data_IF_925957197022
#
_entry.id   IF_925957197022
#
_cell.length_a   1.000
_cell.length_b   1.000
_cell.length_c   1.000
_cell.angle_alpha   90.00
_cell.angle_beta   90.00
_cell.angle_gamma   90.00
#
_symmetry.space_group_name_H-M   'P 1'
#
loop_
_entity.id
_entity.type
_entity.pdbx_description
1 polymer ?
#
# COMPACT_ATOMS: atom_id res chain seq x y z
N UNK A 1 26.27 -3.53 -7.84
CA UNK A 1 25.11 -3.93 -8.29
C UNK A 1 24.37 -2.26 -8.70
N UNK A 2 23.66 -1.88 -9.76
CA UNK A 2 23.06 -1.02 -9.47
C UNK A 2 21.83 -0.70 -9.14
N UNK A 3 21.77 -0.15 -7.97
CA UNK A 3 20.37 0.28 -7.37
C UNK A 3 19.68 0.83 -8.62
N UNK A 4 18.83 0.54 -8.96
CA UNK A 4 17.80 0.28 -10.00
C UNK A 4 16.54 1.11 -9.00
N UNK A 5 16.08 2.22 -9.41
CA UNK A 5 15.01 3.05 -8.35
C UNK A 5 14.22 2.48 -7.76
N UNK A 6 13.90 2.26 -6.30
CA UNK A 6 12.96 1.29 -5.56
C UNK A 6 11.37 2.32 -6.31
N UNK A 7 10.81 2.39 -7.79
CA UNK A 7 9.73 2.70 -8.04
C UNK A 7 9.59 2.06 -8.99
N UNK A 8 8.61 1.81 -9.69
CA UNK A 8 7.69 1.54 -11.10
C UNK A 8 6.68 2.40 -11.33
N UNK A 9 6.18 2.04 -12.68
CA UNK A 9 5.09 2.42 -13.51
C UNK A 9 4.18 1.83 -14.35
N UNK A 10 3.04 2.25 -14.22
CA UNK A 10 1.77 1.16 -14.49
C UNK A 10 1.39 0.48 -13.57
N UNK A 11 1.80 -0.12 -12.74
CA UNK A 11 1.93 -1.03 -11.74
C UNK A 11 0.05 -0.95 -11.44
N UNK A 12 -1.30 -2.48 -11.50
CA UNK A 12 -1.64 -2.51 -10.76
C UNK A 12 -2.16 -2.32 -9.61
N UNK A 13 -3.03 -1.37 -9.09
CA UNK A 13 -3.04 -1.88 -7.56
C UNK A 13 -5.25 -1.80 -7.38
N UNK A 14 -5.34 -2.95 -6.57
CA UNK A 14 -6.47 -3.89 -6.32
C UNK A 14 -6.62 -3.31 -5.18
N UNK A 15 -7.77 -3.59 -4.71
CA UNK A 15 -7.91 -2.84 -2.84
C UNK A 15 -8.45 -4.12 -2.37
N UNK A 16 -8.56 -4.33 -0.48
CA UNK A 16 -8.85 -5.15 -0.07
C UNK A 16 -9.47 -4.27 1.60
N UNK A 17 -10.67 -5.00 2.08
CA UNK A 17 -11.30 -4.72 3.17
C UNK A 17 -10.39 -4.61 4.36
N UNK A 18 -9.22 -3.87 4.61
CA UNK A 18 -8.44 -3.75 6.00
C UNK A 18 -9.32 -3.40 7.16
N UNK A 19 -9.58 -2.21 6.64
CA UNK A 19 -10.48 -1.18 7.46
C UNK A 19 -9.80 -0.65 8.62
N UNK A 20 -8.50 -0.65 8.81
CA UNK A 20 -7.80 -0.51 9.45
C UNK A 20 -8.11 0.50 11.31
N UNK A 21 -8.76 1.76 10.89
CA UNK A 21 -9.51 2.79 11.54
C UNK A 21 -10.85 1.70 12.20
N UNK A 22 -11.63 0.74 11.85
CA UNK A 22 -12.71 0.06 12.37
C UNK A 22 -11.79 -1.23 13.71
N UNK A 23 -10.42 -1.09 13.46
CA UNK A 23 -9.60 -2.23 14.54
C UNK A 23 -8.79 -1.71 15.44
N UNK A 24 -8.72 -0.75 15.27
CA UNK A 24 -7.94 0.52 16.08
C UNK A 24 -6.23 0.26 15.40
N UNK A 25 -6.36 0.08 14.31
CA UNK A 25 -5.17 -0.19 13.36
C UNK A 25 -4.14 -1.22 13.69
N UNK A 26 -4.90 -2.61 14.28
CA UNK A 26 -4.53 -3.48 15.04
C UNK A 26 -4.08 -4.76 13.70
N UNK A 27 -2.62 -4.87 14.29
CA UNK A 27 -2.05 -5.35 12.61
C UNK A 27 -2.38 -6.53 12.99
N UNK A 28 -2.37 -7.40 14.31
CA UNK A 28 -2.65 -8.67 14.58
C UNK A 28 -4.23 -9.21 14.14
N UNK A 29 -5.06 -8.11 14.48
CA UNK A 29 -6.76 -8.58 14.01
C UNK A 29 -7.05 -8.63 12.71
N UNK A 30 -5.74 -7.49 11.89
CA UNK A 30 -6.03 -7.81 10.12
C UNK A 30 -5.38 -8.86 10.08
N UNK A 31 -4.68 -9.40 10.49
CA UNK A 31 -3.53 -10.65 10.14
C UNK A 31 -2.62 -10.57 9.42
N UNK A 32 -2.24 -9.10 8.73
CA UNK A 32 -1.26 -9.03 7.87
C UNK A 32 0.13 -9.19 8.61
N UNK A 33 0.81 -9.57 6.93
CA UNK A 33 1.99 -10.64 7.02
C UNK A 33 3.17 -9.58 8.38
N UNK A 34 2.84 -8.21 8.02
CA UNK A 34 4.02 -7.67 8.71
C UNK A 34 3.76 -7.59 10.33
N UNK A 35 2.59 -8.22 10.50
CA UNK A 35 2.53 -8.45 12.68
C UNK A 35 3.14 -8.84 13.31
N UNK A 36 4.23 -9.83 12.41
CA UNK A 36 5.03 -10.60 13.13
C UNK A 36 6.04 -9.49 13.70
N UNK A 37 6.60 -8.28 13.04
CA UNK A 37 7.88 -7.76 13.52
C UNK A 37 6.97 -5.79 13.78
N UNK A 38 6.00 -5.51 13.37
CA UNK A 38 5.49 -4.61 13.76
C UNK A 38 4.07 -3.92 14.18
N UNK A 39 3.40 -4.92 14.60
CA UNK A 39 2.16 -4.87 15.14
C UNK A 39 2.40 -4.54 17.42
N UNK A 40 3.81 -4.11 17.11
CA UNK A 40 4.34 -3.38 18.53
C UNK A 40 4.61 -1.80 18.22
N UNK A 41 4.32 -1.44 16.82
CA UNK A 41 4.58 -0.03 16.64
C UNK A 41 3.54 0.82 17.65
N UNK A 42 3.98 1.71 18.10
CA UNK A 42 3.34 2.60 18.61
C UNK A 42 1.65 2.92 17.37
N UNK A 43 0.81 3.59 17.98
CA UNK A 43 -0.56 3.52 17.50
C UNK A 43 -0.15 4.81 16.64
N UNK A 44 0.46 5.60 16.59
CA UNK A 44 0.98 7.24 16.28
C UNK A 44 1.46 6.31 15.12
N UNK A 45 2.50 5.61 14.81
CA UNK A 45 3.06 5.38 13.72
C UNK A 45 1.84 4.28 12.73
N UNK A 46 1.55 3.64 13.38
CA UNK A 46 0.25 2.27 13.11
C UNK A 46 -0.73 2.99 12.02
N UNK A 47 -0.97 4.59 12.30
CA UNK A 47 -2.23 5.27 11.96
C UNK A 47 -2.00 6.65 10.85
N UNK A 48 -0.60 6.18 11.00
CA UNK A 48 -0.11 7.61 10.38
C UNK A 48 -0.31 7.86 8.91
N UNK A 49 -0.32 6.89 8.41
CA UNK A 49 -0.65 6.48 6.68
C UNK A 49 -1.48 4.94 6.49
N UNK A 50 -2.27 5.58 5.43
CA UNK A 50 -3.06 4.36 4.87
C UNK A 50 -2.30 3.04 4.68
N UNK A 51 -2.68 2.11 4.61
CA UNK A 51 -2.13 0.65 4.64
C UNK A 51 -2.62 0.00 3.10
N UNK A 52 -1.39 -0.70 2.52
CA UNK A 52 -1.66 -1.77 1.28
C UNK A 52 -0.84 -2.58 1.85
N UNK A 53 -0.69 -4.23 0.72
CA UNK A 53 0.11 -5.04 0.55
C UNK A 53 0.78 -4.94 -0.33
N UNK A 54 2.34 -4.93 -0.75
CA UNK A 54 2.90 -5.05 -1.63
C UNK A 54 3.69 -6.00 -2.29
N UNK A 55 3.48 -6.23 -3.43
CA UNK A 55 4.46 -7.04 -4.58
C UNK A 55 4.47 -6.88 -6.16
N UNK A 56 4.68 -5.44 -5.46
CA UNK A 56 5.27 -4.54 -7.15
C UNK A 56 6.35 -5.51 -7.82
N UNK A 57 6.48 -4.78 -9.29
CA UNK A 57 8.03 -5.57 -9.38
C UNK A 57 9.37 -4.78 -9.24
N UNK A 58 9.10 -4.05 -8.56
CA UNK A 58 10.59 -2.84 -8.48
C UNK A 58 10.59 -2.68 -6.56
N UNK A 59 11.22 -3.46 -6.54
CA UNK A 59 11.79 -2.83 -4.73
C UNK A 59 11.94 -4.30 -3.92
N UNK A 60 11.75 -4.17 -2.57
CA UNK A 60 12.17 -5.50 -1.63
C UNK A 60 11.04 -5.87 -1.21
N UNK A 61 10.77 -7.06 -1.40
CA UNK A 61 9.43 -7.70 -0.86
C UNK A 61 9.44 -8.48 0.49
N UNK A 62 7.90 -8.73 0.87
CA UNK A 62 7.94 -9.69 2.23
C UNK A 62 8.77 -8.93 3.27
N UNK A 63 9.26 -9.47 4.14
CA UNK A 63 9.99 -9.29 5.53
C UNK A 63 10.74 -7.87 5.29
N UNK A 64 11.67 -7.73 3.98
CA UNK A 64 12.13 -6.32 4.00
C UNK A 64 11.41 -5.16 3.33
N UNK A 65 10.22 -5.50 3.17
CA UNK A 65 9.15 -4.14 3.01
C UNK A 65 8.47 -3.39 4.24
N UNK A 66 8.00 -4.39 4.79
CA UNK A 66 7.31 -4.20 6.51
C UNK A 66 7.96 -2.64 7.06
N UNK A 67 6.55 -2.20 7.23
CA UNK A 67 6.56 -0.82 7.82
C UNK A 67 7.02 0.67 6.77
N UNK A 68 8.32 0.26 5.65
CA UNK A 68 8.24 1.04 4.71
C UNK A 68 6.95 1.65 4.02
N UNK A 69 7.10 2.80 3.26
CA UNK A 69 6.20 3.92 3.01
C UNK A 69 6.49 4.19 1.37
N UNK A 70 4.85 3.82 0.61
CA UNK A 70 5.26 4.40 -0.76
C UNK A 70 4.40 5.64 -1.27
N UNK A 71 4.64 6.09 -2.46
CA UNK A 71 4.24 7.84 -2.49
C UNK A 71 3.53 7.20 -4.25
N UNK A 72 2.25 6.95 -3.59
CA UNK A 72 1.45 6.06 -4.52
C UNK A 72 0.35 7.26 -5.62
N UNK A 73 0.23 7.24 -7.03
CA UNK A 73 0.16 8.08 -8.07
C UNK A 73 -0.94 7.45 -8.53
N UNK A 74 -2.20 7.53 -8.78
CA UNK A 74 -2.68 7.48 -10.11
C UNK A 74 -3.07 7.85 -11.36
N UNK A 75 -2.42 6.96 -12.05
CA UNK A 75 -2.13 7.54 -13.54
C UNK A 75 -3.07 8.53 -14.48
N UNK A 76 -4.64 8.05 -13.67
CA UNK A 76 -5.32 8.52 -14.69
C UNK A 76 -5.96 10.10 -14.04
N UNK A 77 -5.88 10.44 -12.84
CA UNK A 77 -6.24 12.03 -12.06
C UNK A 77 -4.98 12.30 -11.84
N UNK A 78 -3.84 11.52 -11.58
CA UNK A 78 -2.75 12.77 -10.86
C UNK A 78 -2.74 12.69 -9.55
N UNK A 79 -4.12 12.10 -8.64
CA UNK A 79 -4.15 11.73 -7.50
C UNK A 79 -2.95 11.32 -6.61
N UNK A 80 -2.57 11.62 -5.53
CA UNK A 80 -1.48 10.76 -4.93
C UNK A 80 -2.03 10.95 -3.33
N UNK A 81 -1.05 9.77 -2.57
CA UNK A 81 -1.11 9.38 -1.28
C UNK A 81 0.24 8.86 -0.38
N UNK A 82 0.42 8.25 0.17
CA UNK A 82 1.55 7.80 1.27
C UNK A 82 1.00 7.01 1.70
N UNK A 83 1.49 5.57 1.46
CA UNK A 83 0.82 4.38 2.14
C UNK A 83 1.46 3.88 2.99
N UNK A 84 1.58 3.15 3.57
CA UNK A 84 2.51 2.07 4.62
C UNK A 84 2.49 0.39 4.34
N UNK A 85 3.50 0.08 3.69
CA UNK A 85 3.29 -1.52 3.69
C UNK A 85 3.07 -2.36 4.63
N UNK A 86 1.72 -3.31 5.03
CA UNK A 86 1.69 -4.00 6.56
C UNK A 86 1.96 -5.15 5.90
N UNK A 87 1.62 -5.99 4.24
CA UNK A 87 1.66 -7.25 3.88
C UNK A 87 2.07 -7.90 2.81
N UNK A 88 1.72 -8.29 2.14
CA UNK A 88 2.64 -8.92 1.14
C UNK A 88 1.11 -9.16 0.21
N UNK A 89 1.55 -9.24 -1.24
CA UNK A 89 0.41 -9.69 -2.37
C UNK A 89 0.78 -10.45 -3.13
N UNK A 90 -0.16 -11.16 -4.26
CA UNK A 90 0.92 -12.13 -5.17
C UNK A 90 -0.10 -11.71 -6.52
N UNK A 91 -0.66 -10.14 -6.81
CA UNK A 91 -1.20 -10.09 -8.03
C UNK A 91 -0.05 -8.91 -8.86
N UNK A 92 1.17 -8.96 -8.41
CA UNK A 92 2.33 -8.01 -8.85
C UNK A 92 2.45 -6.80 -9.00
N UNK A 93 1.82 -6.15 -8.03
CA UNK A 93 1.51 -4.87 -7.75
C UNK A 93 1.32 -4.30 -6.05
N UNK A 94 -0.23 -3.39 -6.00
CA UNK A 94 -0.35 -2.95 -5.27
C UNK A 94 -1.75 -3.41 -4.11
N UNK A 95 -2.46 -4.27 -2.95
CA UNK A 95 -3.41 -4.01 -2.28
C UNK A 95 -3.78 -2.80 -1.07
N UNK A 96 -4.52 -2.10 -2.07
CA UNK A 96 -4.58 -0.90 -0.73
C UNK A 96 -5.95 -1.28 -0.08
N UNK A 97 -5.85 -0.52 1.21
CA UNK A 97 -7.34 -0.56 1.71
C UNK A 97 -7.91 0.27 1.29
N UNK A 98 -9.18 -0.40 0.94
CA UNK A 98 -10.52 0.82 0.45
C UNK A 98 -10.69 1.94 1.05
N UNK A 99 -10.16 2.45 1.45
CA UNK A 99 -10.30 4.01 1.76
C UNK A 99 -9.43 4.72 1.25
N UNK A 100 -8.06 3.96 1.28
CA UNK A 100 -7.27 4.33 -0.05
C UNK A 100 -6.88 4.46 -1.29
N UNK A 101 -7.72 3.14 -1.65
CA UNK A 101 -8.20 3.16 -3.22
C UNK A 101 -9.12 4.18 -3.25
N UNK A 102 -10.72 4.11 -2.54
CA UNK A 102 -11.16 5.46 -2.69
C UNK A 102 -10.91 6.85 -2.80
N UNK A 103 -10.04 6.91 -1.83
CA UNK A 103 -9.14 8.41 -1.90
C UNK A 103 -8.50 8.73 -3.28
N UNK A 104 -7.56 7.58 -3.86
CA UNK A 104 -7.32 7.34 -5.09
C UNK A 104 -8.02 7.66 -6.55
N UNK A 105 -9.23 7.03 -6.43
CA UNK A 105 -10.41 6.84 -7.39
C UNK A 105 -11.05 7.94 -7.62
N UNK A 106 -10.65 9.20 -7.59
CA UNK A 106 -11.46 10.22 -7.76
C UNK A 106 -12.12 10.43 -8.97
N UNK A 107 -12.14 9.69 -10.13
CA UNK A 107 -13.08 9.39 -11.40
C UNK A 107 -13.93 8.13 -11.32
N UNK A 108 -13.72 7.53 -10.27
CA UNK A 108 -14.54 5.90 -10.27
C UNK A 108 -14.17 5.29 -10.82
N UNK A 109 -13.46 4.98 -11.84
CA UNK A 109 -13.06 4.23 -12.74
C UNK A 109 -12.56 2.90 -12.36
N UNK A 110 -11.32 3.36 -11.11
CA UNK A 110 -10.71 2.17 -10.25
C UNK A 110 -11.91 1.05 -10.11
N UNK A 111 -13.15 1.51 -9.29
CA UNK A 111 -13.95 0.73 -9.13
C UNK A 111 -14.91 0.16 -10.05
N UNK A 112 -14.93 0.64 -11.16
CA UNK A 112 -15.32 -0.35 -12.45
C UNK A 112 -14.91 -0.77 -12.89
N UNK A 113 -13.19 -0.52 -12.87
CA UNK A 113 -12.61 -1.82 -13.63
C UNK A 113 -11.61 -2.78 -12.61
N UNK A 114 -12.14 -2.51 -11.59
CA UNK A 114 -11.37 -3.71 -10.29
C UNK A 114 -10.08 -3.70 -9.41
N UNK A 115 -9.53 -2.27 -10.51
CA UNK A 115 -8.25 -2.13 -9.91
C UNK A 115 -7.67 -0.71 -10.36
N UNK A 116 -6.89 -0.06 -10.10
CA UNK A 116 -6.72 1.41 -10.41
C UNK A 116 -5.34 0.97 -11.06
N UNK A 117 -4.38 1.76 -12.32
CA UNK A 117 -3.16 1.80 -12.44
C UNK A 117 -2.25 2.65 -11.95
N UNK A 118 -1.49 2.77 -11.35
CA UNK A 118 -0.60 3.40 -10.30
C UNK A 118 0.62 3.59 -10.84
N UNK A 119 1.85 4.87 -10.37
CA UNK A 119 2.50 5.08 -10.40
C UNK A 119 3.26 4.80 -8.78
N UNK A 120 4.56 3.91 -8.33
CA UNK A 120 4.59 4.32 -6.40
C UNK A 120 6.59 5.16 -7.08
N UNK A 121 6.36 5.05 -5.68
CA UNK A 121 8.35 5.62 -5.34
C UNK A 121 8.50 5.04 -4.17
N UNK A 122 9.11 4.19 -3.53
CA UNK A 122 9.63 4.15 -2.06
C UNK A 122 10.05 5.75 -1.36
N UNK A 123 9.89 5.99 -0.53
CA UNK A 123 9.57 7.53 0.13
C UNK A 123 9.85 7.18 1.82
N UNK A 124 10.75 7.73 2.07
CA UNK A 124 10.89 8.27 4.01
C UNK A 124 9.51 8.47 4.27
N UNK A 125 8.92 8.14 5.16
CA UNK A 125 7.98 7.81 6.35
C UNK A 125 8.42 8.99 7.16
#
# INVERSE_FOLDING_TARGET
MLVSGQSASNVRATYNIYNPQNINWDFNTARVYCATWDANQPLSWRKRYGWTAFCGPAGTHGRYSCGKCLRVTNTATNTQTTVRIVDQCANGGLDLDVNVFNQLDTNGQGYHNGHLTVNYNFVNC
#
